data_IF_973812883259
#
_entry.id   IF_973812883259
#
_cell.length_a   1.000
_cell.length_b   1.000
_cell.length_c   1.000
_cell.angle_alpha   90.00
_cell.angle_beta   90.00
_cell.angle_gamma   90.00
#
_symmetry.space_group_name_H-M   'P 1'
#
loop_
_entity.id
_entity.type
_entity.pdbx_description
1 polymer ?
#
# COMPACT_ATOMS: atom_id res chain seq x y z
N UNK A 1 -58.48 8.47 4.65
CA UNK A 1 -57.36 8.44 5.17
C UNK A 1 -56.26 6.81 5.27
N UNK A 2 -55.96 6.89 4.32
CA UNK A 2 -55.04 5.48 3.93
C UNK A 2 -53.36 5.81 3.13
N UNK A 3 -52.29 5.62 3.86
CA UNK A 3 -51.04 5.90 3.26
C UNK A 3 -50.93 4.77 2.03
N UNK A 4 -50.34 5.27 0.57
CA UNK A 4 -49.87 4.47 -0.19
C UNK A 4 -48.74 5.50 -1.01
N UNK A 5 -47.91 4.54 0.32
CA UNK A 5 -46.70 4.23 -0.95
C UNK A 5 -45.72 5.32 -1.74
N UNK A 6 -44.87 6.04 -1.97
CA UNK A 6 -44.26 6.84 -2.24
C UNK A 6 -43.05 5.75 -2.84
N UNK A 7 -43.04 5.35 -4.22
CA UNK A 7 -42.15 4.34 -5.15
C UNK A 7 -41.04 5.66 -5.11
N UNK A 8 -39.57 4.91 -4.64
CA UNK A 8 -38.56 5.58 -4.64
C UNK A 8 -38.30 5.18 -6.15
N UNK A 9 -38.44 5.94 -7.40
CA UNK A 9 -37.81 5.52 -8.59
C UNK A 9 -36.22 5.56 -8.53
N UNK A 10 -36.16 4.68 -8.70
CA UNK A 10 -34.59 4.55 -9.32
C UNK A 10 -34.62 5.17 -10.58
N UNK A 11 -34.23 6.08 -10.16
CA UNK A 11 -34.05 7.42 -11.91
C UNK A 11 -32.70 6.47 -12.87
N UNK A 12 -32.79 5.33 -13.56
CA UNK A 12 -32.05 5.64 -14.74
C UNK A 12 -32.09 6.76 -15.33
N UNK A 13 -31.31 7.71 -15.48
CA UNK A 13 -31.20 9.02 -15.98
C UNK A 13 -30.25 9.26 -17.49
N UNK A 14 -30.54 8.13 -18.21
CA UNK A 14 -29.81 7.52 -19.63
C UNK A 14 -29.41 9.23 -20.51
N UNK A 15 -29.98 10.14 -19.79
CA UNK A 15 -30.03 11.42 -20.75
C UNK A 15 -28.82 12.78 -20.13
N UNK A 16 -28.36 12.12 -19.28
CA UNK A 16 -27.30 12.77 -18.64
C UNK A 16 -25.81 12.66 -19.41
N UNK A 17 -25.02 13.76 -19.97
CA UNK A 17 -23.45 13.37 -20.62
C UNK A 17 -22.77 13.23 -19.08
N UNK A 18 -22.37 12.11 -19.01
CA UNK A 18 -21.30 11.64 -18.43
C UNK A 18 -20.56 12.93 -17.41
N UNK A 19 -20.46 12.83 -15.94
CA UNK A 19 -19.73 13.96 -15.21
C UNK A 19 -18.16 14.38 -15.75
N UNK A 20 -17.93 14.85 -17.10
CA UNK A 20 -16.57 15.39 -17.47
C UNK A 20 -15.69 15.45 -15.91
N UNK A 21 -14.51 15.37 -16.42
CA UNK A 21 -13.52 15.49 -14.85
C UNK A 21 -13.11 14.41 -14.26
N UNK A 22 -12.98 13.05 -14.75
CA UNK A 22 -12.01 11.73 -14.03
C UNK A 22 -11.44 12.10 -14.61
N UNK A 23 -10.14 11.80 -14.42
CA UNK A 23 -8.37 11.87 -15.00
C UNK A 23 -9.01 10.40 -15.32
N UNK A 24 -8.27 9.99 -16.74
CA UNK A 24 -8.59 8.97 -17.01
C UNK A 24 -7.06 8.33 -16.32
N UNK A 25 -5.75 8.64 -16.07
CA UNK A 25 -4.50 8.44 -15.55
C UNK A 25 -3.84 9.57 -14.66
N UNK A 26 -2.94 9.23 -14.13
CA UNK A 26 -2.04 10.33 -13.44
C UNK A 26 -0.07 9.99 -13.71
N UNK A 27 0.42 10.72 -14.17
CA UNK A 27 1.62 10.59 -14.62
C UNK A 27 2.75 11.19 -13.36
N UNK A 28 3.06 10.25 -12.81
CA UNK A 28 3.95 10.36 -11.61
C UNK A 28 5.34 10.90 -11.59
N UNK A 29 5.73 10.53 -12.58
CA UNK A 29 6.98 11.64 -13.07
C UNK A 29 6.94 12.94 -13.41
N UNK A 30 5.80 13.79 -13.46
CA UNK A 30 5.85 15.25 -13.29
C UNK A 30 6.22 16.18 -12.11
N UNK A 31 5.62 15.07 -11.02
CA UNK A 31 5.56 15.23 -9.29
C UNK A 31 6.76 14.80 -8.78
N UNK A 32 7.21 16.30 -8.43
CA UNK A 32 8.90 16.00 -7.27
C UNK A 32 8.10 15.76 -6.15
N UNK A 33 8.47 14.75 -5.03
CA UNK A 33 8.45 14.44 -3.58
C UNK A 33 9.00 15.23 -2.70
N UNK A 34 8.43 15.98 -1.98
CA UNK A 34 9.04 16.65 -0.67
C UNK A 34 9.00 15.89 0.36
N UNK A 35 8.05 14.81 0.52
CA UNK A 35 8.03 14.14 1.72
C UNK A 35 7.12 13.02 1.59
N UNK A 36 8.01 11.70 1.89
CA UNK A 36 7.06 10.23 1.65
C UNK A 36 5.90 10.28 2.41
N UNK A 37 5.15 8.80 2.12
CA UNK A 37 3.83 8.69 2.73
C UNK A 37 3.75 7.47 2.51
N UNK A 38 3.06 6.77 4.20
CA UNK A 38 3.00 5.33 4.07
C UNK A 38 1.50 4.91 4.85
N UNK A 39 1.23 4.20 4.36
CA UNK A 39 -0.49 4.32 4.69
C UNK A 39 -0.78 3.08 6.42
N UNK A 40 -1.41 4.00 6.93
CA UNK A 40 -1.54 3.49 8.35
C UNK A 40 -2.04 2.14 8.90
N UNK A 41 -2.92 1.67 8.26
CA UNK A 41 -3.28 0.41 8.52
C UNK A 41 -2.39 -1.12 8.26
N UNK A 42 -1.56 -1.18 6.82
CA UNK A 42 -0.64 -1.83 6.13
C UNK A 42 0.73 -0.82 7.13
N UNK A 43 0.87 0.12 8.06
CA UNK A 43 2.04 0.10 9.15
C UNK A 43 1.62 -0.80 10.38
N UNK A 44 0.23 -0.91 10.62
CA UNK A 44 -0.32 -1.24 11.69
C UNK A 44 -0.42 -2.68 11.91
N UNK A 45 -0.74 -3.53 10.64
CA UNK A 45 -1.05 -4.57 10.50
C UNK A 45 0.24 -5.13 9.48
N UNK A 46 0.29 -6.98 9.60
CA UNK A 46 1.63 -7.46 8.68
C UNK A 46 0.65 -7.79 7.31
N UNK A 47 0.25 -6.88 6.57
CA UNK A 47 -0.11 -7.19 5.18
C UNK A 47 0.98 -7.26 4.14
N UNK A 48 2.11 -7.10 4.47
CA UNK A 48 3.41 -8.00 3.51
C UNK A 48 4.09 -9.06 4.37
N UNK A 49 4.55 -9.64 3.57
CA UNK A 49 5.83 -10.02 3.95
C UNK A 49 7.22 -10.25 4.17
N UNK A 50 8.08 -10.65 5.07
CA UNK A 50 8.96 -10.31 5.61
C UNK A 50 10.26 -10.88 4.44
N UNK A 51 9.94 -12.25 3.75
CA UNK A 51 10.51 -12.59 3.20
C UNK A 51 10.20 -13.47 1.67
N UNK A 52 10.61 -13.01 0.38
CA UNK A 52 10.22 -13.26 -1.08
C UNK A 52 9.93 -14.58 -0.86
N UNK A 53 8.85 -15.18 -1.60
CA UNK A 53 8.21 -16.79 -2.12
C UNK A 53 7.28 -17.04 -0.63
N UNK A 54 7.09 -16.62 0.13
CA UNK A 54 6.31 -17.46 1.80
C UNK A 54 4.51 -17.33 0.66
N UNK A 55 4.17 -18.31 0.22
CA UNK A 55 3.08 -18.77 -0.19
C UNK A 55 2.36 -19.19 0.99
N UNK A 56 2.55 -19.21 2.49
CA UNK A 56 1.51 -19.93 3.21
C UNK A 56 0.85 -18.73 4.10
N UNK A 57 -0.72 -19.36 3.77
CA UNK A 57 -1.67 -18.14 4.42
C UNK A 57 -1.46 -17.60 5.75
N UNK A 58 -1.69 -16.33 6.38
CA UNK A 58 -1.34 -15.65 7.24
C UNK A 58 -2.53 -14.94 7.98
N UNK A 59 -2.50 -15.64 8.81
CA UNK A 59 -3.52 -15.42 10.26
C UNK A 59 -3.26 -14.54 11.07
N UNK A 60 -3.72 -12.86 10.92
CA UNK A 60 -3.16 -12.41 12.00
C UNK A 60 -4.46 -11.65 12.96
N UNK A 61 -4.78 -11.80 14.44
CA UNK A 61 -5.83 -11.43 15.05
C UNK A 61 -4.85 -10.76 16.12
N UNK A 62 -5.41 -9.54 16.69
CA UNK A 62 -5.26 -8.77 17.71
C UNK A 62 -6.15 -7.97 18.03
N UNK A 63 -6.84 -8.43 19.07
CA UNK A 63 -8.20 -7.46 19.81
C UNK A 63 -9.33 -8.09 18.72
N UNK A 64 -10.03 -6.55 18.27
CA UNK A 64 -10.69 -6.78 17.40
C UNK A 64 -10.72 -7.12 15.79
N UNK A 65 -9.65 -6.70 15.38
CA UNK A 65 -8.50 -7.00 14.09
C UNK A 65 -8.19 -8.53 13.76
N UNK A 66 -9.30 -8.61 12.71
CA UNK A 66 -8.39 -9.64 12.12
C UNK A 66 -8.62 -9.56 10.33
N UNK A 67 -6.71 -9.99 10.01
CA UNK A 67 -6.11 -10.15 8.93
C UNK A 67 -5.86 -11.01 8.31
N UNK A 68 -6.25 -11.29 7.20
CA UNK A 68 -6.05 -12.36 6.56
C UNK A 68 -5.41 -12.51 5.32
N UNK A 69 -4.03 -12.60 4.84
CA UNK A 69 -3.11 -12.96 3.61
C UNK A 69 -3.40 -13.85 3.19
N UNK A 70 -3.46 -13.97 1.99
CA UNK A 70 -3.22 -14.86 0.79
C UNK A 70 -1.98 -14.53 -0.42
N UNK A 71 -1.75 -15.43 -1.17
CA UNK A 71 -0.77 -15.49 -2.32
C UNK A 71 -1.44 -16.11 -3.17
N UNK A 72 -1.42 -16.20 -4.65
CA UNK A 72 -1.16 -16.83 -5.52
C UNK A 72 0.57 -17.50 -5.40
N UNK A 73 0.71 -18.42 -6.85
CA UNK A 73 2.29 -19.26 -6.48
C UNK A 73 3.48 -18.49 -6.26
N UNK A 74 2.91 -16.91 -6.92
CA UNK A 74 4.42 -16.25 -7.09
C UNK A 74 5.00 -15.60 -5.80
N UNK A 75 4.08 -16.02 -4.77
CA UNK A 75 4.54 -15.59 -3.16
C UNK A 75 3.64 -14.18 -3.03
N UNK A 76 3.76 -14.47 -1.62
CA UNK A 76 3.45 -12.39 -1.27
C UNK A 76 4.22 -11.81 -1.19
N UNK A 77 3.45 -10.83 -1.73
CA UNK A 77 4.12 -9.02 -1.78
C UNK A 77 4.87 -8.87 -0.90
N UNK A 78 6.51 -8.59 -0.61
CA UNK A 78 7.12 -8.50 0.53
C UNK A 78 6.87 -6.73 1.20
N UNK A 79 7.68 -6.51 1.95
CA UNK A 79 7.71 -5.06 2.31
C UNK A 79 8.47 -4.30 1.76
N UNK A 80 9.76 -5.04 1.30
CA UNK A 80 10.32 -4.40 0.08
C UNK A 80 9.25 -3.32 -1.59
N UNK A 81 8.78 -4.79 -1.62
CA UNK A 81 7.31 -4.46 -3.00
C UNK A 81 6.47 -3.14 -2.76
N UNK A 82 6.08 -3.61 -1.38
CA UNK A 82 5.19 -2.04 -0.81
C UNK A 82 6.12 -0.21 -1.14
N UNK A 83 7.34 -0.41 -1.68
CA UNK A 83 8.02 0.29 -2.11
C UNK A 83 7.35 0.92 -3.20
N UNK A 84 6.32 0.59 -4.19
CA UNK A 84 5.34 1.09 -4.98
C UNK A 84 4.07 1.60 -4.94
N UNK A 85 3.57 1.14 -3.62
CA UNK A 85 2.85 1.71 -2.81
C UNK A 85 3.16 3.37 -2.38
N UNK A 86 4.29 3.12 -1.38
CA UNK A 86 5.01 4.22 -1.01
C UNK A 86 5.46 5.40 -1.62
N UNK A 87 5.82 5.34 -2.61
CA UNK A 87 6.26 5.69 -4.33
C UNK A 87 4.56 6.41 -4.83
N UNK A 88 4.08 5.76 -5.38
CA UNK A 88 2.99 6.05 -5.83
C UNK A 88 2.02 7.31 -5.00
N UNK A 89 1.00 6.66 -3.88
CA UNK A 89 0.64 7.40 -2.90
C UNK A 89 1.33 8.90 -2.24
N UNK A 90 2.70 8.66 -2.33
CA UNK A 90 3.34 10.09 -2.24
C UNK A 90 3.26 11.31 -2.93
N UNK A 91 3.39 10.80 -4.37
CA UNK A 91 3.28 11.72 -5.65
C UNK A 91 1.52 12.16 -5.62
N UNK A 92 1.21 10.95 -5.64
CA UNK A 92 -0.68 11.23 -5.37
C UNK A 92 -1.01 11.73 -4.42
N UNK A 93 -0.23 12.11 -2.99
CA UNK A 93 -0.54 13.05 -1.77
C UNK A 93 0.06 14.08 -2.24
N UNK A 94 0.76 14.83 -3.06
CA UNK A 94 1.44 15.42 -3.51
C UNK A 94 0.87 16.62 -4.15
N UNK A 95 0.33 16.14 -5.23
CA UNK A 95 -0.47 16.66 -6.10
C UNK A 95 -2.02 17.14 -5.71
N UNK A 96 -2.39 16.34 -5.03
CA UNK A 96 -3.08 16.39 -3.93
C UNK A 96 -3.82 18.04 -2.66
N UNK A 97 -2.23 18.25 -2.33
CA UNK A 97 -1.58 19.28 -1.54
C UNK A 97 -1.67 20.73 -2.68
N UNK A 98 -1.51 20.47 -4.11
CA UNK A 98 -1.34 21.19 -4.92
C UNK A 98 -2.62 22.05 -5.52
N UNK A 99 -3.65 21.03 -5.04
CA UNK A 99 -4.70 21.16 -5.47
C UNK A 99 -5.49 20.39 -6.94
N UNK A 100 -4.25 19.84 -7.07
CA UNK A 100 -4.51 19.34 -9.02
C UNK A 100 -5.68 18.27 -8.98
N UNK A 101 -5.74 17.35 -9.89
CA UNK A 101 -6.57 16.38 -9.98
C UNK A 101 -6.05 15.08 -9.65
N UNK A 102 -5.98 13.88 -9.24
CA UNK A 102 -5.34 13.08 -9.09
C UNK A 102 -6.31 11.88 -9.67
N UNK A 103 -5.50 10.17 -10.35
CA UNK A 103 -6.47 9.41 -10.67
C UNK A 103 -6.29 8.15 -9.44
N UNK A 104 -6.49 6.59 -9.51
CA UNK A 104 -6.41 5.50 -8.95
C UNK A 104 -5.71 4.96 -10.09
N UNK A 105 -5.64 5.22 -11.73
CA UNK A 105 -4.34 4.31 -12.18
C UNK A 105 -3.33 5.72 -12.54
N UNK A 106 -2.22 5.16 -12.17
CA UNK A 106 -0.99 5.80 -12.07
C UNK A 106 -0.24 5.29 -13.00
N UNK A 107 0.80 6.26 -13.82
CA UNK A 107 1.87 5.52 -15.13
C UNK A 107 2.73 6.40 -14.40
N UNK A 108 4.20 5.66 -14.32
CA UNK A 108 5.46 6.03 -13.81
C UNK A 108 6.64 5.22 -14.68
N UNK A 109 7.59 5.86 -14.52
CA UNK A 109 8.78 5.09 -15.38
C UNK A 109 9.39 4.49 -14.51
N UNK A 110 9.68 3.44 -15.05
CA UNK A 110 11.20 2.58 -13.80
C UNK A 110 12.36 3.25 -13.29
N UNK A 111 12.92 3.88 -14.07
CA UNK A 111 13.74 4.90 -13.86
C UNK A 111 13.53 5.91 -12.37
N UNK A 112 12.45 6.91 -12.76
CA UNK A 112 11.87 7.74 -11.61
C UNK A 112 11.81 6.74 -10.60
N UNK A 113 10.48 5.93 -10.70
CA UNK A 113 10.40 5.15 -9.70
C UNK A 113 12.10 4.52 -8.31
N UNK A 114 12.86 3.68 -9.77
CA UNK A 114 14.00 3.65 -9.19
C UNK A 114 15.23 4.99 -8.33
N UNK A 115 15.10 6.06 -8.84
CA UNK A 115 15.90 6.96 -8.34
C UNK A 115 15.29 7.35 -7.09
N UNK A 116 14.03 7.47 -7.20
CA UNK A 116 12.94 8.13 -5.98
C UNK A 116 13.36 7.26 -4.74
N UNK A 117 13.62 5.95 -4.79
CA UNK A 117 12.84 5.35 -3.99
C UNK A 117 14.75 4.50 -3.69
N UNK A 118 15.82 5.09 -4.34
CA UNK A 118 17.14 4.46 -3.95
C UNK A 118 17.52 3.25 -4.05
N UNK A 119 17.06 2.80 -5.26
CA UNK A 119 16.96 1.58 -6.10
C UNK A 119 18.30 1.62 -7.18
N UNK A 120 19.20 0.51 -7.20
CA UNK A 120 20.16 0.98 -8.37
C UNK A 120 19.24 0.54 -9.75
N UNK A 121 19.55 1.56 -10.52
CA UNK A 121 19.00 1.55 -12.14
C UNK A 121 18.82 0.38 -12.98
N UNK A 122 19.70 -1.18 -12.98
CA UNK A 122 20.22 -1.71 -13.70
C UNK A 122 19.19 -2.76 -14.25
N UNK A 123 19.77 -3.32 -15.44
CA UNK A 123 18.91 -4.56 -16.25
C UNK A 123 17.71 -5.37 -14.99
N UNK A 124 18.51 -5.84 -14.37
CA UNK A 124 17.86 -7.05 -12.86
C UNK A 124 16.73 -6.20 -12.35
N UNK A 125 16.81 -4.82 -12.30
CA UNK A 125 15.86 -4.26 -11.54
C UNK A 125 14.59 -4.13 -11.81
N UNK A 126 14.54 -4.33 -13.28
CA UNK A 126 13.37 -4.38 -14.25
C UNK A 126 12.36 -5.04 -13.95
N UNK A 127 13.41 -6.49 -14.10
CA UNK A 127 12.87 -8.20 -13.72
C UNK A 127 12.40 -8.00 -12.21
N UNK A 128 12.82 -7.81 -11.37
CA UNK A 128 12.47 -7.44 -9.38
C UNK A 128 11.36 -6.76 -9.91
N UNK A 129 11.25 -5.62 -10.00
CA UNK A 129 10.24 -4.73 -10.63
C UNK A 129 8.89 -5.67 -10.94
N UNK A 130 9.06 -6.33 -12.17
CA UNK A 130 7.91 -6.55 -12.73
C UNK A 130 7.66 -7.91 -11.86
N UNK A 131 8.45 -8.87 -11.38
CA UNK A 131 7.81 -9.70 -9.93
C UNK A 131 7.55 -8.99 -8.83
N UNK A 132 7.62 -8.16 -8.54
CA UNK A 132 7.36 -7.10 -7.34
C UNK A 132 6.37 -6.96 -8.10
N UNK A 133 5.26 -6.30 -8.79
CA UNK A 133 3.95 -5.75 -9.75
C UNK A 133 3.04 -7.09 -9.49
N UNK A 134 3.86 -8.26 -9.98
CA UNK A 134 3.38 -9.50 -9.93
C UNK A 134 2.53 -10.47 -8.64
N UNK A 135 3.69 -10.01 -7.49
CA UNK A 135 3.21 -10.48 -6.49
C UNK A 135 2.20 -9.27 -5.59
N UNK A 136 2.07 -8.31 -5.88
CA UNK A 136 1.40 -6.94 -5.61
C UNK A 136 0.17 -7.35 -5.97
N UNK A 137 -0.51 -7.75 -7.16
CA UNK A 137 -1.48 -8.14 -7.83
C UNK A 137 -1.61 -9.65 -7.46
N UNK A 138 -1.01 -10.40 -7.02
CA UNK A 138 -1.40 -11.72 -6.56
C UNK A 138 -1.60 -12.13 -5.50
N UNK A 139 -1.52 -10.90 -4.08
CA UNK A 139 -2.03 -10.97 -2.42
C UNK A 139 -3.06 -10.14 -2.94
N UNK A 140 -3.75 -11.22 -1.69
CA UNK A 140 -5.10 -10.51 -1.16
C UNK A 140 -4.82 -10.86 0.28
N UNK A 141 -5.92 -9.61 0.64
CA UNK A 141 -6.22 -9.12 1.90
C UNK A 141 -7.43 -9.51 2.58
N UNK A 142 -7.97 -10.02 3.39
CA UNK A 142 -9.22 -10.21 3.99
C UNK A 142 -9.17 -9.82 5.02
N UNK A 143 -9.89 -8.71 5.34
CA UNK A 143 -9.97 -7.88 6.59
C UNK A 143 -11.32 -7.37 7.82
N UNK A 144 -11.53 -7.01 8.40
CA UNK A 144 -12.69 -6.33 9.76
C UNK A 144 -11.78 -5.26 9.80
N UNK A 145 -10.43 -4.84 9.51
CA UNK A 145 -9.64 -3.70 9.80
C UNK A 145 -10.29 -2.46 8.74
N UNK A 146 -11.31 -2.00 8.45
CA UNK A 146 -11.85 -0.99 7.31
C UNK A 146 -12.02 0.33 7.97
N UNK A 147 -12.31 1.89 7.35
CA UNK A 147 -12.10 2.72 7.88
C UNK A 147 -13.51 3.33 8.11
N UNK A 148 -14.50 2.23 8.95
CA UNK A 148 -15.94 2.77 9.37
C UNK A 148 -15.91 2.39 10.99
N UNK A 149 -16.26 3.22 11.78
CA UNK A 149 -16.32 2.65 13.28
C UNK A 149 -17.63 2.08 13.25
N UNK A 150 -18.80 2.53 12.24
CA UNK A 150 -19.77 1.73 12.76
C UNK A 150 -20.26 0.20 11.82
N UNK A 151 -19.55 -0.19 11.22
CA UNK A 151 -19.92 -1.54 10.86
C UNK A 151 -18.61 -2.35 10.78
N UNK A 152 -18.79 -3.44 11.42
CA UNK A 152 -18.05 -4.45 11.35
C UNK A 152 -18.09 -5.53 9.33
N UNK A 153 -17.87 -4.48 9.00
CA UNK A 153 -17.83 -5.38 7.26
C UNK A 153 -16.23 -6.34 7.51
N UNK A 154 -16.50 -7.31 6.67
CA UNK A 154 -15.41 -8.28 6.37
C UNK A 154 -15.13 -7.87 5.01
N UNK A 155 -14.14 -7.41 4.56
CA UNK A 155 -14.10 -6.82 3.29
C UNK A 155 -12.26 -7.24 2.26
N UNK A 156 -12.58 -8.00 1.27
CA UNK A 156 -11.08 -8.79 0.73
C UNK A 156 -11.09 -7.68 -0.75
N UNK A 157 -9.51 -7.47 -0.67
CA UNK A 157 -9.00 -6.79 -1.30
C UNK A 157 -7.77 -6.76 -2.17
N UNK A 158 -7.17 -7.13 -3.40
CA UNK A 158 -5.90 -6.99 -3.64
C UNK A 158 -5.12 -5.93 -3.28
N UNK A 159 -3.81 -5.86 -3.33
CA UNK A 159 -2.88 -4.93 -3.09
C UNK A 159 -2.49 -3.65 -3.99
N UNK A 160 -2.50 -4.55 -5.07
CA UNK A 160 -2.90 -3.37 -6.65
C UNK A 160 -3.81 -4.20 -7.00
N UNK A 161 -4.87 -3.36 -8.14
CA UNK A 161 -5.98 -4.07 -9.07
C UNK A 161 -5.35 -4.70 -10.54
N UNK A 162 -5.06 -4.18 -10.37
CA UNK A 162 -3.63 -4.51 -12.09
C UNK A 162 -2.70 -3.29 -12.05
N UNK A 163 -1.54 -4.14 -13.18
CA UNK A 163 -0.71 -3.13 -13.92
C UNK A 163 -0.39 -3.87 -15.10
N UNK A 164 0.15 -3.03 -15.55
CA UNK A 164 1.16 -3.15 -17.18
C UNK A 164 1.95 -2.30 -17.64
N UNK A 165 2.78 -3.47 -18.48
CA UNK A 165 4.08 -1.87 -19.58
C UNK A 165 3.34 -1.56 -20.76
N UNK A 166 3.51 -0.42 -20.34
CA UNK A 166 2.97 0.16 -22.30
C UNK A 166 3.89 0.03 -22.92
N UNK A 167 3.46 -0.53 -23.62
CA UNK A 167 4.22 -1.33 -25.20
C UNK A 167 4.13 -0.48 -26.21
N UNK A 168 2.99 0.45 -26.39
CA UNK A 168 2.68 1.12 -27.77
C UNK A 168 2.44 2.40 -26.97
N UNK A 169 2.72 3.93 -27.43
CA UNK A 169 2.72 4.97 -27.36
C UNK A 169 0.79 5.49 -27.24
N UNK A 170 0.23 5.56 -26.28
CA UNK A 170 -0.99 6.06 -26.10
C UNK A 170 -1.34 7.61 -25.61
N UNK A 171 -1.07 8.45 -26.67
CA UNK A 171 -1.33 9.67 -25.96
C UNK A 171 -0.48 10.33 -24.82
N UNK A 172 -0.31 10.76 -23.47
CA UNK A 172 1.14 10.81 -22.95
C UNK A 172 1.70 10.24 -22.61
N UNK A 173 1.15 8.48 -22.43
CA UNK A 173 1.88 7.20 -21.78
C UNK A 173 2.97 7.02 -23.19
N UNK A 174 4.43 7.30 -22.75
CA UNK A 174 5.39 6.42 -23.44
C UNK A 174 5.81 5.38 -23.64
N UNK A 175 6.25 4.40 -24.33
CA UNK A 175 6.91 3.31 -24.61
C UNK A 175 7.67 2.98 -23.05
N UNK A 176 7.40 1.69 -22.33
CA UNK A 176 8.14 1.31 -21.54
C UNK A 176 7.96 2.10 -19.92
N UNK A 177 6.96 2.72 -19.91
CA UNK A 177 5.82 2.80 -18.54
C UNK A 177 5.24 2.06 -17.82
N UNK A 178 5.13 1.95 -16.35
CA UNK A 178 4.78 1.23 -15.86
C UNK A 178 3.46 1.68 -15.98
N UNK A 179 2.23 1.37 -16.00
CA UNK A 179 0.54 1.33 -15.25
C UNK A 179 0.14 0.76 -14.54
N UNK A 180 -0.01 1.22 -13.13
CA UNK A 180 -0.52 0.70 -11.85
C UNK A 180 -1.99 1.38 -11.14
N UNK A 181 -3.04 0.51 -11.41
CA UNK A 181 -3.81 0.99 -10.66
C UNK A 181 -4.54 0.37 -9.11
N UNK A 182 -4.47 1.25 -8.39
CA UNK A 182 -4.37 1.46 -6.63
C UNK A 182 -5.68 0.64 -6.48
N UNK A 183 -5.87 -0.29 -5.63
CA UNK A 183 -7.32 -0.86 -5.03
C UNK A 183 -8.04 0.59 -4.60
N UNK A 184 -9.18 0.22 -4.65
CA UNK A 184 -10.46 1.62 -4.24
C UNK A 184 -9.93 1.78 -2.86
N UNK A 185 -9.88 0.73 -2.18
CA UNK A 185 -9.70 1.02 -0.32
C UNK A 185 -8.38 2.15 -0.10
N UNK A 186 -7.31 1.76 -0.71
CA UNK A 186 -5.31 2.50 -0.70
C UNK A 186 -6.22 4.30 -1.30
N UNK A 187 -6.73 3.86 -2.24
CA UNK A 187 -7.44 5.13 -2.71
C UNK A 187 -8.11 6.06 -2.17
N UNK A 188 -9.12 5.65 -1.25
CA UNK A 188 -9.88 6.07 -0.16
C UNK A 188 -9.23 6.79 0.50
N UNK A 189 -8.12 6.17 1.10
CA UNK A 189 -8.04 6.21 2.45
C UNK A 189 -6.47 7.43 2.16
N UNK A 190 -6.25 7.97 0.90
CA UNK A 190 -5.90 9.41 0.58
C UNK A 190 -6.66 10.60 1.15
N UNK A 191 -7.70 9.78 0.36
CA UNK A 191 -8.94 11.33 1.05
C UNK A 191 -9.44 11.26 2.04
N UNK A 192 -9.12 9.94 3.12
CA UNK A 192 -9.54 10.34 4.11
C UNK A 192 -8.29 10.52 5.12
N UNK A 193 -6.84 11.37 5.05
CA UNK A 193 -6.22 11.19 4.97
C UNK A 193 -5.54 10.20 6.48
N UNK A 194 -5.10 8.91 5.99
CA UNK A 194 -4.84 7.63 6.64
C UNK A 194 -3.94 7.79 6.41
N UNK A 195 -2.53 8.40 6.03
CA UNK A 195 -0.94 8.25 5.79
C UNK A 195 -0.34 9.15 6.51
N UNK A 196 0.61 8.46 6.56
CA UNK A 196 1.89 9.12 7.67
C UNK A 196 3.11 9.46 7.43
N UNK A 197 3.46 10.86 6.93
CA UNK A 197 4.73 11.00 6.66
C UNK A 197 5.89 10.00 7.09
N UNK A 198 6.67 9.97 6.27
CA UNK A 198 7.97 9.16 6.57
C UNK A 198 9.38 9.82 6.08
N UNK A 199 10.43 9.04 6.53
CA UNK A 199 11.62 9.41 6.76
C UNK A 199 12.42 8.90 5.25
N UNK A 200 13.15 9.56 4.35
CA UNK A 200 13.64 9.20 3.20
C UNK A 200 14.90 7.84 3.30
N UNK A 201 14.98 7.73 4.74
CA UNK A 201 16.14 7.25 4.75
C UNK A 201 15.00 5.54 5.26
N UNK A 202 13.97 5.49 4.85
CA UNK A 202 13.21 4.11 5.18
C UNK A 202 13.86 3.37 3.77
N UNK A 203 13.86 4.00 3.04
CA UNK A 203 14.48 3.04 1.73
C UNK A 203 15.94 2.51 2.02
N UNK A 204 16.37 3.28 2.38
CA UNK A 204 18.26 2.67 2.72
C UNK A 204 17.97 1.45 3.32
N UNK A 205 16.84 1.31 4.37
CA UNK A 205 17.19 -0.11 5.01
C UNK A 205 17.18 -1.35 4.71
N UNK A 206 18.29 -1.56 4.42
CA UNK A 206 18.54 -3.18 3.85
C UNK A 206 17.40 -4.52 4.19
N UNK A 207 17.29 -4.50 5.67
CA UNK A 207 16.42 -5.78 6.26
C UNK A 207 15.26 -5.34 6.68
N UNK A 208 14.59 -6.72 5.55
CA UNK A 208 12.82 -6.52 6.10
C UNK A 208 12.18 -5.94 7.22
N UNK A 209 12.92 -7.31 8.14
CA UNK A 209 12.87 -6.78 9.69
C UNK A 209 12.82 -5.73 10.52
N UNK A 210 13.80 -4.66 9.84
CA UNK A 210 13.90 -3.42 10.41
C UNK A 210 13.56 -2.82 9.72
N UNK A 211 13.02 -2.63 8.08
CA UNK A 211 11.58 -1.64 7.88
C UNK A 211 10.45 -1.92 9.03
N UNK A 212 10.08 -2.98 8.72
CA UNK A 212 9.08 -3.60 9.41
C UNK A 212 8.98 -2.82 11.20
N UNK A 213 9.72 -2.60 12.15
CA UNK A 213 10.20 -2.22 13.44
C UNK A 213 9.67 -0.81 13.02
N UNK A 214 11.12 0.10 11.56
CA UNK A 214 10.33 1.05 11.34
C UNK A 214 9.26 1.59 11.21
N UNK A 215 7.78 0.50 10.80
CA UNK A 215 6.77 1.61 10.39
C UNK A 215 5.84 1.03 11.10
N UNK A 216 6.15 0.08 12.21
CA UNK A 216 5.34 -0.50 14.14
C UNK A 216 5.98 1.23 14.68
N UNK A 217 6.93 1.26 15.04
CA UNK A 217 7.64 2.53 15.91
C UNK A 217 6.64 3.75 14.90
N UNK A 218 7.06 4.23 13.94
CA UNK A 218 6.26 5.12 13.21
C UNK A 218 4.88 5.62 13.37
N UNK A 219 4.05 4.27 13.15
CA UNK A 219 2.80 3.99 13.45
C UNK A 219 1.91 4.65 14.80
N UNK A 220 3.08 4.04 16.14
CA UNK A 220 2.71 3.89 17.35
C UNK A 220 3.53 5.53 17.58
N UNK A 221 4.27 6.05 17.65
CA UNK A 221 5.34 7.27 17.92
C UNK A 221 4.46 8.77 17.81
N UNK A 222 3.66 8.40 16.82
CA UNK A 222 3.03 9.86 16.36
C UNK A 222 3.41 10.90 16.66
N UNK A 223 2.97 11.86 17.77
CA UNK A 223 3.85 12.68 18.17
C UNK A 223 4.48 12.49 19.72
N UNK A 224 4.07 11.31 20.25
CA UNK A 224 4.77 11.11 21.44
C UNK A 224 6.66 10.63 21.44
N UNK A 225 7.58 11.15 21.95
CA UNK A 225 8.57 10.79 21.77
C UNK A 225 8.91 9.03 22.14
N UNK A 226 8.19 8.38 22.76
CA UNK A 226 8.82 6.61 22.51
C UNK A 226 7.10 6.03 22.49
N UNK A 227 7.09 5.06 22.35
CA UNK A 227 6.48 3.86 22.83
C UNK A 227 6.56 2.51 23.18
N UNK A 228 5.51 1.77 24.32
CA UNK A 228 6.59 1.02 24.90
C UNK A 228 5.15 -0.48 24.42
N UNK A 229 5.91 -1.50 23.90
CA UNK A 229 5.22 -2.63 23.23
C UNK A 229 6.05 -4.14 24.27
N UNK A 230 5.57 -5.05 24.53
CA UNK A 230 5.61 -6.17 24.76
C UNK A 230 6.32 -6.77 23.07
N UNK A 231 7.28 -7.70 23.68
CA UNK A 231 8.26 -8.39 22.43
C UNK A 231 7.54 -9.45 21.73
N UNK A 232 6.09 -10.42 22.22
CA UNK A 232 5.00 -11.05 22.14
C UNK A 232 4.60 -10.27 21.69
N UNK A 233 3.46 -8.97 21.42
CA UNK A 233 3.09 -8.11 20.80
C UNK A 233 3.84 -7.56 19.42
N UNK A 234 4.84 -7.56 19.33
CA UNK A 234 5.49 -6.80 18.61
C UNK A 234 5.85 -8.25 17.82
N UNK A 235 6.14 -9.08 17.63
CA UNK A 235 6.14 -10.65 16.97
C UNK A 235 4.51 -10.46 16.19
N UNK A 236 3.96 -10.32 16.85
CA UNK A 236 2.64 -10.55 16.44
C UNK A 236 2.49 -9.55 15.46
N UNK A 237 2.32 -8.41 15.81
CA UNK A 237 2.73 -7.02 14.55
C UNK A 237 3.71 -7.34 13.64
N UNK A 238 5.07 -7.59 13.56
CA UNK A 238 5.51 -7.44 12.56
C UNK A 238 5.16 -8.81 11.12
N UNK A 239 4.34 -9.55 11.74
CA UNK A 239 4.19 -10.97 10.99
C UNK A 239 5.88 -11.80 11.34
N UNK A 240 6.51 -12.11 11.99
CA UNK A 240 7.69 -12.59 11.40
C UNK A 240 7.49 -14.31 11.96
N UNK A 241 7.63 -14.80 10.92
CA UNK A 241 7.79 -16.54 11.18
C UNK A 241 8.81 -17.31 11.93
N UNK A 242 9.60 -16.06 12.57
CA UNK A 242 10.94 -16.76 12.94
C UNK A 242 10.31 -17.46 14.48
N UNK A 243 10.73 -18.46 15.19
CA UNK A 243 10.35 -18.66 16.64
C UNK A 243 10.80 -17.45 17.60
N UNK A 244 9.22 -17.08 18.86
CA UNK A 244 9.31 -15.69 19.52
C UNK A 244 10.96 -15.89 19.93
N UNK A 245 11.42 -16.99 20.84
CA UNK A 245 12.78 -16.59 21.40
C UNK A 245 14.18 -16.22 20.41
N UNK A 246 13.96 -16.66 18.74
CA UNK A 246 14.49 -16.15 18.08
C UNK A 246 14.57 -14.74 17.53
N UNK A 247 13.17 -14.39 17.85
CA UNK A 247 13.10 -12.55 17.24
C UNK A 247 13.44 -11.77 18.72
N UNK A 248 13.35 -12.50 19.87
CA UNK A 248 13.70 -12.04 21.36
C UNK A 248 15.15 -11.55 20.91
N UNK A 249 15.92 -12.49 20.73
CA UNK A 249 17.31 -12.13 19.92
C UNK A 249 17.60 -11.16 19.20
N UNK A 250 17.16 -11.84 18.23
CA UNK A 250 17.29 -10.52 17.20
C UNK A 250 17.11 -9.33 17.53
N UNK A 251 15.96 -8.88 17.89
CA UNK A 251 15.56 -7.72 18.50
C UNK A 251 17.02 -6.89 19.69
N UNK A 252 17.36 -8.01 20.18
CA UNK A 252 18.08 -7.60 21.74
C UNK A 252 19.59 -7.48 20.73
N UNK A 253 19.98 -8.15 19.56
CA UNK A 253 20.95 -7.34 18.90
C UNK A 253 21.05 -5.83 17.90
N UNK A 254 19.94 -6.06 17.50
CA UNK A 254 19.51 -4.61 17.35
C UNK A 254 19.33 -3.35 17.79
N UNK A 255 19.40 -3.64 19.01
CA UNK A 255 19.24 -2.56 19.94
C UNK A 255 20.78 -2.25 20.37
N UNK A 256 21.66 -2.99 20.09
CA UNK A 256 23.29 -2.92 20.41
C UNK A 256 23.68 -2.26 19.43
N UNK A 257 23.16 -1.97 17.91
CA UNK A 257 23.93 -1.69 16.69
C UNK A 257 24.11 -0.49 17.15
#
# INVERSE_FOLDING_TARGET
MVNHTINQRVSNLKTLRPRKNELEFFIADEVEIESFRDEMASMEHPFFALKGGDTKTRIYKNGNATVIVESTSSGMATIFDKDVWIYAISKLQESMNKGEQISRVIAFTPYDFFITTNRDNGGRNYELLEKALSRLKGTVIKTNVVYSEDKQETISFGLIDSWRIVEDKKGKLDIGMIEVTLPDWLYQALHKKKMLKISPDYFRIRKAIDRRLYEIARKHCGNQGEFTISLEKLHLKTGSTALLKMFRHNIKQLAKA
#
